data_IF_278911366365
#
_entry.id   IF_278911366365
#
_cell.length_a   1.000
_cell.length_b   1.000
_cell.length_c   1.000
_cell.angle_alpha   90.00
_cell.angle_beta   90.00
_cell.angle_gamma   90.00
#
_symmetry.space_group_name_H-M   'P 1'
#
loop_
_entity.id
_entity.type
_entity.pdbx_description
1 polymer ?
#
# COMPACT_ATOMS: atom_id res chain seq x y z
N UNK A 1 -21.71 1.49 0.02
CA UNK A 1 -20.19 2.37 0.08
C UNK A 1 -20.68 3.28 0.63
N UNK A 2 -19.87 3.98 1.96
CA UNK A 2 -20.43 5.22 2.07
C UNK A 2 -19.47 6.45 1.59
N UNK A 3 -20.09 7.36 0.99
CA UNK A 3 -19.66 8.24 -0.01
C UNK A 3 -18.34 9.14 0.45
N UNK A 4 -18.24 9.15 1.49
CA UNK A 4 -17.20 10.04 2.37
C UNK A 4 -15.75 8.97 2.13
N UNK A 5 -15.76 7.12 2.07
CA UNK A 5 -14.64 6.64 2.09
C UNK A 5 -14.24 6.59 0.38
N UNK A 6 -15.45 6.78 -0.63
CA UNK A 6 -14.70 6.92 -2.07
C UNK A 6 -13.85 8.34 -2.23
N UNK A 7 -14.69 9.64 -1.58
CA UNK A 7 -14.17 10.57 -1.33
C UNK A 7 -12.55 10.73 -1.05
N UNK A 8 -12.09 10.42 0.05
CA UNK A 8 -11.04 10.20 0.99
C UNK A 8 -10.58 9.11 -0.12
N UNK A 9 -10.65 8.20 -0.75
CA UNK A 9 -9.39 7.30 -1.68
C UNK A 9 -9.44 8.02 -2.87
N UNK A 10 -10.43 8.60 -3.62
CA UNK A 10 -10.08 9.65 -4.80
C UNK A 10 -9.13 10.59 -4.54
N UNK A 11 -8.98 11.62 -3.42
CA UNK A 11 -8.07 12.42 -2.91
C UNK A 11 -7.07 11.69 -2.36
N UNK A 12 -7.03 10.57 -1.76
CA UNK A 12 -5.31 9.58 -1.68
C UNK A 12 -4.92 9.69 -3.21
N UNK A 13 -5.71 8.69 -4.27
CA UNK A 13 -5.18 8.66 -5.74
C UNK A 13 -4.24 9.98 -6.20
N UNK A 14 -5.31 11.12 -5.84
CA UNK A 14 -4.82 12.18 -6.60
C UNK A 14 -3.61 12.39 -6.15
N UNK A 15 -3.31 12.83 -4.32
CA UNK A 15 -2.50 12.65 -4.17
C UNK A 15 -0.90 11.83 -4.21
N UNK A 16 -1.28 10.69 -4.76
CA UNK A 16 -0.36 9.72 -5.28
C UNK A 16 0.61 10.35 -6.65
N UNK A 17 -0.63 10.56 -7.91
CA UNK A 17 -0.42 10.91 -8.86
C UNK A 17 0.50 12.41 -8.96
N UNK A 18 -0.07 13.22 -8.11
CA UNK A 18 0.41 14.13 -8.20
C UNK A 18 1.82 14.39 -7.20
N UNK A 19 1.96 13.79 -6.63
CA UNK A 19 3.19 14.31 -5.59
C UNK A 19 3.91 12.85 -4.74
N UNK A 20 3.46 11.67 -5.30
CA UNK A 20 4.00 10.52 -5.25
C UNK A 20 4.52 9.60 -6.22
N UNK A 21 5.48 10.03 -7.35
CA UNK A 21 5.93 9.33 -8.24
C UNK A 21 6.16 7.73 -7.99
N UNK A 22 7.64 7.82 -7.47
CA UNK A 22 7.87 6.23 -6.84
C UNK A 22 6.99 5.66 -6.27
N UNK A 23 6.00 5.56 -5.66
CA UNK A 23 4.92 5.07 -5.08
C UNK A 23 3.83 4.49 -6.66
N UNK A 24 3.59 5.65 -7.32
CA UNK A 24 2.78 5.16 -7.93
C UNK A 24 3.50 4.52 -9.62
N UNK A 25 4.83 4.79 -9.78
CA UNK A 25 5.24 3.94 -10.31
C UNK A 25 5.25 2.32 -9.65
N UNK A 26 5.88 1.88 -8.41
CA UNK A 26 5.61 0.91 -8.16
C UNK A 26 4.13 -0.04 -7.56
N UNK A 27 2.89 0.67 -7.69
CA UNK A 27 2.02 0.47 -8.16
C UNK A 27 1.43 0.10 -9.28
N UNK A 28 2.31 0.76 -10.13
CA UNK A 28 2.40 0.23 -11.40
C UNK A 28 2.95 -1.17 -11.93
N UNK A 29 4.02 -1.08 -11.25
CA UNK A 29 4.78 -2.03 -11.73
C UNK A 29 4.63 -3.47 -11.40
N UNK A 30 3.63 -3.17 -10.01
CA UNK A 30 2.88 -4.15 -8.79
C UNK A 30 1.93 -4.96 -9.89
N UNK A 31 0.88 -4.15 -10.00
CA UNK A 31 -0.33 -4.14 -10.90
C UNK A 31 0.28 -4.70 -12.39
N UNK A 32 1.38 -4.55 -13.01
CA UNK A 32 1.91 -5.46 -14.02
C UNK A 32 1.93 -6.73 -14.11
N UNK A 33 3.19 -7.12 -12.78
CA UNK A 33 3.25 -8.37 -12.01
C UNK A 33 2.01 -9.17 -11.67
N UNK A 34 1.34 -8.51 -10.63
CA UNK A 34 0.01 -9.48 -10.39
C UNK A 34 -1.32 -9.04 -10.80
N UNK A 35 -1.35 -7.96 -11.65
CA UNK A 35 -3.21 -7.43 -12.31
C UNK A 35 -3.47 -6.50 -11.53
N UNK A 36 -4.63 -6.76 -11.70
CA UNK A 36 -5.88 -5.64 -11.60
C UNK A 36 -5.99 -5.53 -10.05
N UNK A 37 -5.66 -6.66 -9.70
CA UNK A 37 -5.85 -6.23 -7.94
C UNK A 37 -5.25 -5.39 -6.76
N UNK A 38 -3.95 -5.45 -7.70
CA UNK A 38 -3.12 -4.42 -7.14
C UNK A 38 -4.15 -3.20 -6.50
N UNK A 39 -4.77 -3.06 -7.62
CA UNK A 39 -5.74 -1.48 -7.61
C UNK A 39 -6.60 -1.82 -6.82
N UNK A 40 -7.19 -2.64 -6.34
CA UNK A 40 -8.33 -2.89 -5.20
C UNK A 40 -7.73 -3.26 -3.85
N UNK A 41 -6.28 -3.93 -3.16
CA UNK A 41 -5.38 -4.11 -2.37
C UNK A 41 -5.41 -2.22 -2.17
N UNK A 42 -5.04 -1.66 -2.87
CA UNK A 42 -4.65 0.15 -2.44
C UNK A 42 -5.88 0.68 -2.18
N UNK A 43 -7.19 0.54 -2.84
CA UNK A 43 -8.46 1.34 -2.52
C UNK A 43 -8.77 1.05 -1.34
N UNK A 44 -8.72 -0.37 -0.56
CA UNK A 44 -9.11 -0.67 0.52
C UNK A 44 -8.29 -0.34 1.34
N UNK A 45 -7.08 -0.47 1.41
CA UNK A 45 -5.91 0.33 2.26
C UNK A 45 -6.24 1.76 2.44
N UNK A 46 -6.61 2.48 1.30
CA UNK A 46 -7.05 3.97 1.21
C UNK A 46 -8.24 4.09 1.75
N UNK A 47 -8.78 3.23 1.90
CA UNK A 47 -10.64 3.20 2.79
C UNK A 47 -10.40 2.58 4.46
N UNK A 48 -9.08 2.49 4.99
CA UNK A 48 -8.96 2.45 6.31
C UNK A 48 -8.98 1.11 6.52
N UNK A 49 -8.31 0.21 5.44
CA UNK A 49 -8.80 -1.30 5.77
C UNK A 49 -7.23 -1.84 5.96
N UNK A 50 -7.16 -2.01 7.47
CA UNK A 50 -5.04 -2.52 7.21
C UNK A 50 -4.66 -3.57 6.63
N UNK A 51 -3.52 -4.14 6.44
CA UNK A 51 -3.00 -5.10 5.96
C UNK A 51 -3.50 -5.24 4.33
N UNK A 52 -3.88 -4.10 3.77
CA UNK A 52 -4.10 -4.24 2.27
C UNK A 52 -2.89 -3.41 1.59
N UNK A 53 -2.61 -2.07 2.15
CA UNK A 53 -1.72 -1.53 1.27
C UNK A 53 -1.11 -0.25 2.14
N UNK A 54 0.05 0.46 2.28
CA UNK A 54 0.31 1.51 2.77
C UNK A 54 1.34 2.18 2.14
N UNK A 55 1.60 3.45 1.94
CA UNK A 55 2.55 3.54 1.14
C UNK A 55 3.09 5.44 2.40
N UNK A 56 4.35 5.43 1.91
CA UNK A 56 5.26 6.98 2.48
C UNK A 56 5.86 7.17 0.94
N UNK A 57 6.09 8.59 0.98
CA UNK A 57 7.00 9.29 -0.07
C UNK A 57 7.10 10.65 0.30
N UNK A 58 8.62 11.43 0.35
CA UNK A 58 8.56 12.79 0.59
C UNK A 58 7.47 13.44 1.08
N UNK A 59 7.20 12.43 2.57
CA UNK A 59 6.48 13.30 3.61
C UNK A 59 5.26 13.20 4.09
N UNK A 60 5.09 12.05 2.72
CA UNK A 60 3.42 12.01 2.42
C UNK A 60 2.87 10.75 2.55
N UNK A 61 1.94 10.49 3.48
CA UNK A 61 1.43 8.75 4.01
C UNK A 61 0.06 8.55 2.95
N UNK A 62 0.07 7.64 2.34
CA UNK A 62 -1.40 6.98 2.09
C UNK A 62 -1.47 5.66 2.42
N UNK A 63 -2.75 4.97 2.54
CA UNK A 63 -3.17 3.90 2.39
C UNK A 63 -3.48 3.72 4.36
N UNK A 64 -3.30 2.50 4.88
CA UNK A 64 -3.07 2.30 6.36
C UNK A 64 -2.39 1.42 6.78
N UNK A 65 -2.06 1.29 7.74
CA UNK A 65 -0.19 0.78 8.45
C UNK A 65 -1.04 -0.94 8.03
N UNK A 66 -0.16 -1.70 8.09
CA UNK A 66 -0.36 -3.34 8.47
C UNK A 66 -0.64 -3.14 10.11
N UNK A 67 -1.07 -4.23 10.22
CA UNK A 67 -1.11 -4.75 11.84
C UNK A 67 0.33 -5.41 12.17
N UNK A 68 0.57 -5.36 13.93
CA UNK A 68 1.27 -5.84 14.19
C UNK A 68 2.73 -4.87 13.90
N UNK A 69 4.35 -5.30 14.38
CA UNK A 69 5.08 -4.50 14.55
C UNK A 69 5.58 -3.86 13.28
N UNK A 70 5.30 -4.60 11.50
CA UNK A 70 5.82 -4.47 10.52
C UNK A 70 6.00 -2.97 9.84
N UNK A 71 5.15 -1.98 10.44
CA UNK A 71 4.51 -0.66 10.11
C UNK A 71 5.66 0.12 10.73
N UNK A 72 6.13 0.14 12.04
CA UNK A 72 6.81 0.29 13.20
C UNK A 72 8.26 0.03 12.73
N UNK A 73 8.48 -1.25 12.42
CA UNK A 73 10.07 -1.51 11.73
C UNK A 73 10.34 -0.88 10.33
N UNK A 74 9.40 -1.02 9.57
CA UNK A 74 9.36 0.09 8.84
C UNK A 74 9.61 1.33 8.60
N UNK A 75 8.65 2.08 9.63
CA UNK A 75 9.40 3.35 9.74
C UNK A 75 10.39 3.53 11.02
N UNK A 76 10.86 2.81 11.35
CA UNK A 76 12.11 2.84 11.76
C UNK A 76 13.74 2.58 10.77
N UNK A 77 13.51 1.89 9.96
CA UNK A 77 14.46 2.20 8.45
C UNK A 77 14.44 3.34 7.83
N UNK A 78 12.99 3.60 7.63
CA UNK A 78 12.93 5.28 7.08
C UNK A 78 13.62 6.01 7.66
N UNK A 79 13.33 6.42 9.41
CA UNK A 79 13.95 7.34 9.65
C UNK A 79 15.65 7.07 9.82
N UNK A 80 16.11 5.48 10.18
CA UNK A 80 17.68 5.18 10.05
C UNK A 80 18.28 5.44 9.05
N UNK A 81 17.67 5.29 7.57
CA UNK A 81 18.20 5.02 6.64
C UNK A 81 18.30 5.95 5.39
N UNK A 82 17.52 7.00 6.05
CA UNK A 82 16.77 8.36 4.97
C UNK A 82 15.71 7.34 4.07
N UNK A 83 15.25 6.88 4.00
CA UNK A 83 14.43 6.06 2.75
C UNK A 83 13.12 6.95 2.10
N UNK A 84 13.72 7.42 1.16
CA UNK A 84 12.60 8.73 0.58
C UNK A 84 11.43 7.82 0.27
N UNK A 85 11.07 6.67 -0.19
CA UNK A 85 10.09 5.91 -0.54
C UNK A 85 9.50 4.56 0.02
N UNK A 86 8.36 4.24 0.39
CA UNK A 86 8.38 2.71 0.77
C UNK A 86 6.60 2.41 0.27
N UNK A 87 6.76 1.51 -0.04
CA UNK A 87 5.74 0.89 -0.40
C UNK A 87 4.96 -0.45 0.01
N UNK A 88 4.18 -1.03 0.35
CA UNK A 88 4.14 -1.96 1.48
C UNK A 88 2.40 -2.69 0.82
N UNK A 89 2.49 -3.72 0.05
CA UNK A 89 1.37 -4.14 -0.37
C UNK A 89 1.25 -5.66 0.10
N UNK A 90 -0.26 -6.11 0.59
CA UNK A 90 -0.67 -7.31 0.73
C UNK A 90 0.03 -8.69 0.00
N UNK A 91 0.31 -9.60 0.77
CA UNK A 91 1.29 -10.40 -0.12
C UNK A 91 0.46 -11.39 -1.25
N UNK A 92 0.16 -11.94 -2.25
CA UNK A 92 -0.72 -12.77 -3.00
C UNK A 92 -1.38 -13.87 -2.40
N UNK A 93 -2.47 -14.16 -2.20
CA UNK A 93 -2.72 -15.64 -1.71
C UNK A 93 -1.80 -16.80 -1.65
N UNK A 94 -1.52 -17.15 -1.11
CA UNK A 94 -0.24 -18.00 -0.73
C UNK A 94 -1.67 -19.15 -0.83
N UNK A 95 -1.20 -19.85 -2.20
CA UNK A 95 -2.12 -21.32 -1.90
C UNK A 95 -1.30 -21.97 -0.82
N UNK A 96 -1.92 -22.58 -0.21
CA UNK A 96 -1.20 -23.69 0.62
C UNK A 96 -0.91 -24.91 -0.10
N UNK A 97 0.57 -24.79 -0.44
CA UNK A 97 1.14 -25.91 -0.85
C UNK A 97 0.55 -27.38 -0.15
N UNK A 98 -0.68 -27.94 -0.61
CA UNK A 98 -1.60 -29.54 -0.01
C UNK A 98 -0.01 -30.39 0.81
N UNK A 99 0.38 -30.02 1.86
CA UNK A 99 1.79 -30.95 2.19
C UNK A 99 1.07 -32.12 2.51
N UNK A 100 -0.25 -33.03 1.35
CA UNK A 100 -0.49 -34.38 1.99
C UNK A 100 0.76 -35.33 1.64
N UNK A 101 1.26 -36.04 3.26
CA UNK A 101 1.40 -36.71 3.40
C UNK A 101 2.92 -37.83 2.54
#
# INVERSE_FOLDING_TARGET
MDAKQQAESDRQIKLMKDHMPRVYEAVREAASIRGSQVFQLARRGMWGEPNCFYAFEGGRVIGTPFAGPVTAEVATQIVQFGAAFVMMLAPEPQECADGSR
#
